data_IF_968578832323
#
_entry.id   IF_968578832323
#
_cell.length_a   1.000
_cell.length_b   1.000
_cell.length_c   1.000
_cell.angle_alpha   90.00
_cell.angle_beta   90.00
_cell.angle_gamma   90.00
#
_symmetry.space_group_name_H-M   'P 1'
#
loop_
_entity.id
_entity.type
_entity.pdbx_description
1 polymer ?
#
# COMPACT_ATOMS: atom_id res chain seq x y z
N UNK A 1 1.83 5.98 3.90
CA UNK A 1 2.09 7.56 4.63
C UNK A 1 1.78 8.49 3.29
N UNK A 2 0.65 9.04 3.50
CA UNK A 2 0.21 10.38 2.59
C UNK A 2 0.10 11.69 3.60
N UNK A 3 1.09 12.51 3.73
CA UNK A 3 1.23 14.01 3.82
C UNK A 3 -0.15 14.72 3.41
N UNK A 4 -1.36 15.53 4.17
CA UNK A 4 -2.47 16.05 3.62
C UNK A 4 -2.19 16.91 2.39
N UNK A 5 -0.98 17.53 2.31
CA UNK A 5 -0.98 18.10 0.83
C UNK A 5 -0.55 17.32 -0.06
N UNK A 6 -0.31 15.87 0.09
CA UNK A 6 0.24 14.89 -0.96
C UNK A 6 -1.14 15.07 -1.98
N UNK A 7 -1.00 14.35 -3.60
CA UNK A 7 -1.69 14.73 -4.07
C UNK A 7 -3.18 13.56 -3.79
N UNK A 8 -3.05 12.40 -3.15
CA UNK A 8 -3.46 11.62 -2.47
C UNK A 8 -4.26 12.49 -1.76
N UNK A 9 -3.71 13.39 -0.65
CA UNK A 9 -4.42 13.57 0.78
C UNK A 9 -4.95 14.95 -0.28
N UNK A 10 -5.18 15.85 -1.04
CA UNK A 10 -6.22 16.60 -1.58
C UNK A 10 -7.00 15.98 -1.95
N UNK A 11 -6.45 15.18 -2.82
CA UNK A 11 -7.82 14.13 -3.21
C UNK A 11 -9.17 14.16 -2.53
N UNK A 12 -9.16 13.58 -1.19
CA UNK A 12 -9.77 13.37 -0.16
C UNK A 12 -10.47 14.81 0.52
N UNK A 13 -9.60 16.01 0.97
CA UNK A 13 -9.68 17.14 1.51
C UNK A 13 -10.73 17.81 0.59
N UNK A 14 -10.33 17.81 -1.12
CA UNK A 14 -11.34 18.43 -2.17
C UNK A 14 -12.44 18.02 -2.22
N UNK A 15 -12.78 17.17 -1.55
CA UNK A 15 -14.53 16.11 -1.24
C UNK A 15 -15.13 16.21 0.40
N UNK A 16 -14.00 17.32 0.77
CA UNK A 16 -14.63 17.25 2.09
C UNK A 16 -14.38 16.34 3.49
N UNK A 17 -13.62 15.33 2.99
CA UNK A 17 -13.12 14.65 3.93
C UNK A 17 -11.78 15.47 4.87
N UNK A 18 -11.81 15.16 6.36
CA UNK A 18 -10.56 15.33 7.48
C UNK A 18 -9.64 14.92 6.99
N UNK A 19 -8.47 15.09 6.79
CA UNK A 19 -7.35 13.99 6.58
C UNK A 19 -6.63 14.39 7.40
N UNK A 20 -6.18 13.05 8.68
CA UNK A 20 -5.30 13.06 9.79
C UNK A 20 -3.90 12.47 9.27
N UNK A 21 -2.46 13.32 9.38
CA UNK A 21 -1.50 12.64 9.12
C UNK A 21 -1.17 11.58 10.78
N UNK A 22 -0.44 10.49 9.98
CA UNK A 22 0.25 9.45 11.50
C UNK A 22 1.43 9.11 11.06
N UNK A 23 2.23 9.38 11.69
CA UNK A 23 3.69 9.22 11.47
C UNK A 23 4.12 7.70 11.73
N UNK A 24 3.45 7.13 12.57
CA UNK A 24 3.45 5.59 12.35
C UNK A 24 2.54 4.84 12.26
N UNK A 25 2.60 3.50 10.88
CA UNK A 25 1.57 2.93 10.82
C UNK A 25 1.22 1.48 11.36
N UNK A 26 2.18 1.83 12.85
CA UNK A 26 1.67 0.75 13.80
C UNK A 26 0.51 1.39 14.50
N UNK A 27 0.28 2.49 14.61
CA UNK A 27 -0.84 2.76 15.21
C UNK A 27 -2.21 3.23 14.35
N UNK A 28 -2.05 2.95 13.65
CA UNK A 28 -3.21 3.31 12.26
C UNK A 28 -4.49 2.51 12.48
N UNK A 29 -4.31 0.89 12.82
CA UNK A 29 -5.34 0.21 13.42
C UNK A 29 -5.85 0.10 14.39
N UNK A 30 -5.01 0.39 15.18
CA UNK A 30 -5.35 1.02 16.36
C UNK A 30 -6.57 1.89 17.02
N UNK A 31 -5.85 2.92 16.29
CA UNK A 31 -6.90 4.77 15.93
C UNK A 31 -8.28 4.18 15.19
N UNK A 32 -8.13 3.15 14.13
CA UNK A 32 -9.61 3.12 13.52
C UNK A 32 -10.44 2.05 14.32
N UNK A 33 -9.44 1.60 14.83
CA UNK A 33 -10.36 0.12 15.98
C UNK A 33 -10.94 1.01 17.57
N UNK A 34 -10.25 2.40 17.82
CA UNK A 34 -10.44 3.37 18.69
C UNK A 34 -11.70 4.59 18.22
N UNK A 35 -12.05 4.22 16.88
CA UNK A 35 -13.19 5.15 16.14
C UNK A 35 -12.91 6.90 16.23
N UNK A 36 -11.45 6.90 15.88
CA UNK A 36 -10.45 8.29 16.12
C UNK A 36 -10.45 8.94 14.83
N UNK A 37 -11.03 8.00 13.39
CA UNK A 37 -10.94 8.17 11.86
C UNK A 37 -11.67 6.70 11.81
N UNK A 38 -12.81 7.06 10.30
CA UNK A 38 -13.29 6.36 9.78
C UNK A 38 -12.98 5.49 9.02
N UNK A 39 -11.65 6.19 8.13
CA UNK A 39 -11.12 5.21 7.06
C UNK A 39 -9.38 5.20 7.19
N UNK A 40 -9.33 4.30 6.93
CA UNK A 40 -7.55 4.58 6.84
C UNK A 40 -7.15 4.29 5.26
N UNK A 41 -6.25 4.86 4.79
CA UNK A 41 -5.30 4.92 3.22
C UNK A 41 -3.97 4.14 3.75
N UNK A 42 -3.72 2.46 3.19
CA UNK A 42 -2.81 1.78 3.07
C UNK A 42 -2.16 1.60 1.76
N UNK A 43 -0.92 1.10 1.69
CA UNK A 43 -0.27 0.90 0.88
C UNK A 43 -0.36 -0.50 0.48
N UNK A 44 -1.33 -1.15 -0.85
CA UNK A 44 -1.75 -2.77 -0.76
C UNK A 44 -0.94 -4.06 0.12
N UNK A 45 -0.08 -3.97 -0.34
CA UNK A 45 1.04 -4.99 -0.40
C UNK A 45 0.89 -4.79 1.17
N UNK A 46 1.65 -4.03 1.67
CA UNK A 46 2.17 -3.65 3.00
C UNK A 46 0.87 -3.24 4.05
N UNK A 47 -0.25 -2.99 3.48
CA UNK A 47 -1.45 -3.03 4.07
C UNK A 47 -1.57 -4.69 5.01
N UNK A 48 -1.34 -5.53 3.74
CA UNK A 48 -1.81 -6.87 3.65
C UNK A 48 -1.11 -7.52 5.12
N UNK A 49 0.66 -7.39 4.78
CA UNK A 49 1.13 -7.75 5.59
C UNK A 49 1.15 -7.44 6.69
N UNK A 50 0.60 -6.43 7.54
CA UNK A 50 0.66 -5.57 8.51
C UNK A 50 -0.78 -6.09 9.47
N UNK A 51 -1.99 -6.06 8.28
CA UNK A 51 -3.50 -6.45 8.67
C UNK A 51 -3.07 -8.27 9.19
N UNK A 52 -2.18 -9.23 8.69
CA UNK A 52 -2.23 -10.47 8.90
C UNK A 52 -1.67 -10.72 10.31
N UNK A 53 -0.66 -9.89 10.55
CA UNK A 53 0.05 -9.76 11.96
C UNK A 53 -1.14 -9.54 13.07
N UNK A 54 -2.06 -8.76 12.71
CA UNK A 54 -3.48 -8.17 13.96
C UNK A 54 -4.17 -9.38 14.47
N UNK A 55 -4.44 -8.94 15.92
CA UNK A 55 -4.98 -9.63 16.61
C UNK A 55 -6.24 -10.26 15.39
N UNK A 56 -7.11 -11.95 15.20
CA UNK A 56 -8.23 -11.97 14.44
C UNK A 56 -9.65 -11.28 14.97
N UNK A 57 -9.74 -10.66 15.97
CA UNK A 57 -10.84 -10.40 16.51
C UNK A 57 -10.79 -8.84 16.16
N UNK A 58 -9.83 -8.39 15.55
CA UNK A 58 -9.59 -6.73 14.85
C UNK A 58 -9.90 -7.29 13.87
N UNK A 59 -9.24 -8.20 12.93
CA UNK A 59 -10.06 -8.65 11.49
C UNK A 59 -10.86 -8.67 11.28
N UNK A 60 -11.57 -9.23 12.38
CA UNK A 60 -13.36 -9.42 11.86
C UNK A 60 -13.79 -8.38 12.17
N UNK A 61 -13.49 -7.16 12.38
CA UNK A 61 -14.40 -5.65 12.72
C UNK A 61 -13.74 -4.78 11.25
N UNK A 62 -12.86 -5.32 10.91
CA UNK A 62 -12.19 -4.18 9.63
C UNK A 62 -12.79 -4.47 8.54
N UNK A 63 -12.88 -3.89 7.71
CA UNK A 63 -13.75 -4.39 6.01
C UNK A 63 -12.03 -3.69 5.53
N UNK A 64 -12.13 -4.22 4.18
CA UNK A 64 -11.47 -3.71 3.37
C UNK A 64 -11.88 -3.75 1.77
N UNK A 65 -11.53 -2.09 1.04
CA UNK A 65 -12.72 -1.34 -0.27
C UNK A 65 -11.84 -2.83 -1.34
N UNK A 66 -12.76 -3.31 -1.67
CA UNK A 66 -11.77 -4.10 -3.19
C UNK A 66 -11.57 -3.10 -4.36
N UNK A 67 -12.18 -2.00 -4.38
CA UNK A 67 -11.34 -1.14 -4.88
C UNK A 67 -10.36 -0.06 -4.57
N UNK A 68 -9.35 0.03 -5.20
CA UNK A 68 -8.00 0.63 -4.88
C UNK A 68 -8.83 2.37 -4.84
N UNK A 69 -8.57 3.36 -3.77
CA UNK A 69 -8.48 4.33 -3.86
C UNK A 69 -7.43 5.34 -5.20
N UNK A 70 -6.85 4.58 -4.86
CA UNK A 70 -5.96 5.53 -5.50
C UNK A 70 -4.82 4.22 -6.49
N UNK A 71 -4.01 4.46 -7.47
CA UNK A 71 -3.05 3.54 -8.12
C UNK A 71 -2.25 4.65 -8.78
N UNK A 72 -0.49 4.01 -8.06
CA UNK A 72 0.64 4.84 -8.27
C UNK A 72 1.49 3.89 -8.95
N UNK A 73 2.44 4.51 -9.23
CA UNK A 73 3.88 4.17 -9.32
C UNK A 73 4.78 4.26 -8.60
N UNK A 74 5.52 3.29 -7.93
CA UNK A 74 6.88 3.22 -7.16
C UNK A 74 7.89 2.99 -8.11
N UNK A 75 9.10 4.12 -7.86
CA UNK A 75 10.08 4.26 -8.82
C UNK A 75 11.40 3.81 -7.74
N UNK A 76 12.56 4.31 -8.75
CA UNK A 76 13.96 4.33 -7.80
C UNK A 76 13.91 5.44 -7.61
N UNK A 77 14.30 6.77 -6.67
CA UNK A 77 14.95 7.39 -6.77
C UNK A 77 16.56 7.51 -6.60
N UNK A 78 16.98 8.34 -7.45
CA UNK A 78 18.44 8.01 -7.40
C UNK A 78 19.02 9.90 -7.43
N UNK A 79 20.28 10.03 -7.21
CA UNK A 79 20.88 11.50 -7.31
C UNK A 79 21.47 11.42 -8.89
N UNK A 80 21.04 12.87 -9.53
CA UNK A 80 21.43 12.29 -10.70
C UNK A 80 22.91 12.55 -11.48
N UNK A 81 24.15 13.66 -10.41
CA UNK A 81 24.91 13.70 -10.91
C UNK A 81 26.07 12.84 -10.35
N UNK A 82 25.38 11.32 -9.70
CA UNK A 82 26.17 10.55 -8.98
C UNK A 82 26.66 9.22 -10.27
N UNK A 83 27.79 10.00 -10.57
CA UNK A 83 28.14 8.70 -11.91
C UNK A 83 28.01 7.41 -11.73
N UNK A 84 28.24 6.57 -10.31
CA UNK A 84 27.55 5.55 -10.35
C UNK A 84 26.04 5.44 -10.22
N UNK A 85 24.80 6.03 -9.74
CA UNK A 85 23.58 5.91 -10.10
C UNK A 85 23.66 5.76 -11.38
N UNK A 86 23.52 5.91 -12.19
CA UNK A 86 23.11 5.88 -13.28
C UNK A 86 23.35 4.22 -13.88
N UNK A 87 24.83 3.63 -13.59
CA UNK A 87 25.28 2.05 -13.89
C UNK A 87 24.09 1.28 -13.16
N UNK A 88 23.99 1.50 -11.98
CA UNK A 88 23.04 1.32 -11.40
C UNK A 88 21.63 1.15 -12.01
N UNK A 89 21.27 1.99 -12.04
CA UNK A 89 19.92 2.21 -12.54
C UNK A 89 19.46 1.02 -13.66
N UNK A 90 21.05 1.38 -15.05
CA UNK A 90 20.86 0.63 -15.96
C UNK A 90 21.20 -0.76 -15.58
N UNK A 91 21.61 -1.70 -14.62
CA UNK A 91 21.59 -2.37 -14.22
C UNK A 91 20.35 -3.75 -13.96
N UNK A 92 19.64 -2.15 -13.09
CA UNK A 92 18.82 -2.63 -12.23
C UNK A 92 17.30 -2.55 -13.70
N UNK A 93 16.76 -1.95 -14.38
CA UNK A 93 16.57 -2.04 -15.40
C UNK A 93 16.36 -3.30 -16.26
N UNK A 94 17.28 -3.65 -16.11
CA UNK A 94 18.11 -5.02 -17.04
C UNK A 94 17.93 -6.23 -16.10
N UNK A 95 17.63 -6.25 -15.08
CA UNK A 95 17.33 -7.06 -13.83
C UNK A 95 15.97 -7.36 -13.75
N UNK A 96 15.40 -6.12 -13.49
CA UNK A 96 13.57 -5.95 -13.35
C UNK A 96 13.24 -6.86 -14.79
N UNK A 97 13.50 -5.65 -15.76
CA UNK A 97 13.14 -7.03 -17.18
C UNK A 97 13.07 -8.56 -17.45
N UNK A 98 14.40 -9.12 -16.87
CA UNK A 98 14.52 -10.30 -16.64
C UNK A 98 13.87 -11.36 -16.09
N UNK A 99 13.17 -10.24 -14.30
CA UNK A 99 12.28 -11.34 -13.58
C UNK A 99 11.29 -11.01 -14.70
N UNK A 100 10.98 -10.25 -14.85
CA UNK A 100 9.53 -10.10 -15.61
C UNK A 100 9.32 -11.06 -16.77
N UNK A 101 10.29 -10.80 -17.92
CA UNK A 101 10.11 -12.09 -18.70
C UNK A 101 10.23 -13.79 -18.86
N UNK A 102 10.87 -14.12 -17.62
CA UNK A 102 11.20 -15.15 -16.82
C UNK A 102 10.32 -15.71 -15.93
N UNK A 103 9.18 -15.00 -15.52
CA UNK A 103 7.95 -15.08 -14.98
C UNK A 103 8.28 -14.86 -13.31
N UNK A 104 9.51 -14.99 -12.72
CA UNK A 104 9.73 -14.83 -11.48
C UNK A 104 9.68 -13.46 -10.98
N UNK A 105 9.32 -12.54 -11.17
CA UNK A 105 8.33 -11.27 -10.76
C UNK A 105 7.00 -11.53 -10.87
N UNK A 106 5.68 -12.24 -11.25
CA UNK A 106 4.55 -13.13 -10.83
C UNK A 106 4.92 -14.22 -10.20
N UNK A 107 6.07 -15.19 -9.75
CA UNK A 107 5.71 -15.70 -8.93
C UNK A 107 5.65 -15.28 -7.72
N UNK A 108 6.83 -14.25 -7.50
CA UNK A 108 6.74 -13.36 -6.23
C UNK A 108 5.42 -12.65 -5.82
N UNK A 109 4.93 -12.03 -6.91
CA UNK A 109 3.35 -11.52 -6.59
C UNK A 109 2.72 -12.94 -5.99
N UNK A 110 2.26 -13.77 -6.95
CA UNK A 110 1.42 -14.91 -6.56
C UNK A 110 1.80 -15.38 -5.24
N UNK A 111 3.08 -15.46 -4.50
CA UNK A 111 3.07 -15.87 -3.14
C UNK A 111 2.86 -15.07 -2.02
N UNK A 112 2.60 -13.80 -2.32
CA UNK A 112 2.49 -12.47 -1.46
C UNK A 112 0.96 -12.14 -1.56
N UNK A 113 0.23 -11.78 -3.05
CA UNK A 113 -0.96 -11.75 -3.31
C UNK A 113 -2.03 -12.68 -2.58
N UNK A 114 -1.86 -14.28 -2.82
CA UNK A 114 -2.47 -15.39 -2.41
C UNK A 114 -2.78 -15.08 -0.78
N UNK A 115 -2.68 -14.57 -0.48
CA UNK A 115 -2.77 -14.11 1.11
C UNK A 115 -3.96 -13.05 1.19
N UNK A 116 -4.00 -12.13 0.15
CA UNK A 116 -4.97 -10.86 0.14
C UNK A 116 -6.36 -11.35 0.24
N UNK A 117 -6.46 -12.25 -0.63
CA UNK A 117 -7.85 -12.48 -0.93
C UNK A 117 -9.07 -13.38 -0.12
N UNK A 118 -8.96 -12.72 1.56
CA UNK A 118 -9.28 -13.92 2.48
C UNK A 118 -10.69 -12.77 3.47
N UNK A 119 -11.76 -12.92 2.49
CA UNK A 119 -12.92 -11.94 2.84
C UNK A 119 -13.61 -10.78 2.42
N UNK A 120 -13.46 -11.31 0.92
CA UNK A 120 -14.30 -9.76 0.54
C UNK A 120 -15.44 -10.32 0.12
N UNK A 121 -16.15 -11.52 0.22
CA UNK A 121 -16.99 -11.94 -0.48
C UNK A 121 -18.31 -12.09 1.17
N UNK A 122 -18.69 -11.07 1.67
CA UNK A 122 -20.28 -11.10 2.10
C UNK A 122 -20.56 -9.38 2.91
N UNK A 123 -21.39 -8.32 1.73
CA UNK A 123 -21.88 -7.67 2.35
C UNK A 123 -22.34 -7.20 1.11
N UNK A 124 -23.28 -8.05 0.59
CA UNK A 124 -24.79 -7.58 0.01
C UNK A 124 -25.77 -7.20 0.69
N UNK A 125 -26.21 -6.45 0.58
CA UNK A 125 -27.45 -5.48 1.15
C UNK A 125 -27.50 -4.30 1.32
#
# INVERSE_FOLDING_TARGET
FYAADSEAGKAYTDRGCSVIPVNDNRFLYRMLLAGRFDLMISVDLAADLEFAKLNPQWRSVIGVSAAPVYSGSHGLLYHRDNHESASFVARYAKGYDLIVKNGTYAAILAKYSGKMHVSGAAAGH
#
